data_IF_528710639401
#
_entry.id   IF_528710639401
#
_cell.length_a   1.000
_cell.length_b   1.000
_cell.length_c   1.000
_cell.angle_alpha   90.00
_cell.angle_beta   90.00
_cell.angle_gamma   90.00
#
_symmetry.space_group_name_H-M   'P 1'
#
loop_
_entity.id
_entity.type
_entity.pdbx_description
1 polymer ?
#
# COMPACT_ATOMS: atom_id res chain seq x y z
N UNK A 1 -7.08 -14.97 13.34
CA UNK A 1 -5.50 -15.07 13.28
C UNK A 1 -5.22 -14.24 14.66
N UNK A 2 -5.26 -14.73 15.74
CA UNK A 2 -4.58 -13.65 16.77
C UNK A 2 -2.93 -13.67 16.73
N UNK A 3 -2.51 -12.19 16.43
CA UNK A 3 -1.12 -11.91 16.94
C UNK A 3 -0.41 -12.20 17.83
N UNK A 4 0.70 -12.84 18.16
CA UNK A 4 1.45 -13.42 19.00
C UNK A 4 2.02 -12.17 19.72
N UNK A 5 2.42 -12.11 20.78
CA UNK A 5 2.45 -11.14 21.71
C UNK A 5 3.89 -10.27 21.25
N UNK A 6 5.14 -11.25 20.51
CA UNK A 6 6.30 -10.77 19.98
C UNK A 6 5.87 -10.29 18.73
N UNK A 7 5.08 -10.38 18.18
CA UNK A 7 4.79 -9.75 17.10
C UNK A 7 3.74 -8.40 17.16
N UNK A 8 3.17 -8.02 18.58
CA UNK A 8 2.39 -6.83 18.75
C UNK A 8 3.97 -6.01 19.23
N UNK A 9 4.78 -6.62 20.07
CA UNK A 9 5.79 -5.84 21.14
C UNK A 9 7.08 -5.57 19.53
N UNK A 10 6.72 -6.51 18.42
CA UNK A 10 7.68 -5.70 17.24
C UNK A 10 6.98 -4.17 17.08
N UNK A 11 5.84 -4.71 16.77
CA UNK A 11 5.20 -3.50 16.19
C UNK A 11 5.38 -2.05 16.99
N UNK A 12 5.13 -2.17 18.15
CA UNK A 12 5.19 -1.38 18.90
C UNK A 12 6.28 -0.25 19.08
N UNK A 13 7.82 -1.41 18.69
CA UNK A 13 8.87 -0.50 18.24
C UNK A 13 8.97 -0.06 17.15
N UNK A 14 8.03 -0.26 16.18
CA UNK A 14 8.22 0.24 14.75
C UNK A 14 7.67 1.45 14.88
N UNK A 15 6.77 1.86 15.43
CA UNK A 15 5.56 2.76 15.96
C UNK A 15 6.56 3.52 16.94
N UNK A 16 7.38 3.07 17.82
CA UNK A 16 7.95 3.95 18.34
C UNK A 16 9.21 4.95 17.98
N UNK A 17 9.98 4.05 16.69
CA UNK A 17 10.84 4.42 16.45
C UNK A 17 10.22 5.51 15.25
N UNK A 18 9.54 5.36 14.54
CA UNK A 18 8.58 6.60 13.95
C UNK A 18 8.36 7.93 14.51
N UNK A 19 7.89 7.26 16.20
CA UNK A 19 7.89 8.68 16.93
C UNK A 19 8.59 9.51 17.31
N UNK A 20 9.95 8.50 17.61
CA UNK A 20 11.10 9.32 17.62
C UNK A 20 11.83 10.31 16.51
N UNK A 21 11.88 9.61 15.15
CA UNK A 21 12.04 10.19 13.80
C UNK A 21 11.29 11.40 13.48
N UNK A 22 9.80 11.24 14.39
CA UNK A 22 9.34 12.65 14.57
C UNK A 22 9.31 14.06 15.12
N UNK A 23 9.73 12.97 16.26
CA UNK A 23 10.49 13.92 16.99
C UNK A 23 11.08 14.96 17.07
N UNK A 24 12.25 14.32 16.54
CA UNK A 24 14.11 14.89 15.97
C UNK A 24 13.65 15.92 15.22
N UNK A 25 12.79 15.67 13.78
CA UNK A 25 12.23 16.19 12.51
C UNK A 25 11.84 17.45 13.35
N UNK A 26 11.00 17.43 14.00
CA UNK A 26 10.14 18.91 14.76
C UNK A 26 11.27 19.52 15.71
N UNK A 27 12.00 19.00 16.34
CA UNK A 27 12.78 19.49 17.14
C UNK A 27 14.17 20.70 16.04
N UNK A 28 14.28 19.72 15.12
CA UNK A 28 15.33 20.39 14.01
C UNK A 28 14.59 21.67 13.44
N UNK A 29 13.24 21.36 12.90
CA UNK A 29 12.03 22.54 12.54
C UNK A 29 12.50 24.00 13.60
N UNK A 30 12.13 23.75 15.05
CA UNK A 30 12.36 24.03 16.23
C UNK A 30 13.39 24.71 16.40
N UNK A 31 14.81 23.99 15.98
CA UNK A 31 16.48 24.87 15.67
C UNK A 31 16.62 25.46 14.62
N UNK A 32 15.69 26.01 13.57
CA UNK A 32 15.89 26.47 12.52
C UNK A 32 16.56 25.75 11.27
N UNK A 33 16.97 24.02 11.48
CA UNK A 33 17.62 23.37 10.49
C UNK A 33 16.07 22.62 9.67
N UNK A 34 15.75 23.60 8.49
CA UNK A 34 14.72 23.46 7.68
C UNK A 34 15.30 22.19 6.70
N UNK A 35 16.29 22.11 6.43
CA UNK A 35 17.04 20.79 5.55
C UNK A 35 16.53 19.56 5.79
N UNK A 36 17.18 19.54 7.42
CA UNK A 36 16.35 18.17 8.14
C UNK A 36 15.29 17.72 7.98
N UNK A 37 14.35 18.87 8.66
CA UNK A 37 12.81 18.53 9.04
C UNK A 37 11.94 18.50 7.35
N UNK A 38 12.52 18.98 6.07
CA UNK A 38 12.10 18.82 5.00
C UNK A 38 12.06 17.21 4.61
N UNK A 39 13.62 17.03 4.34
CA UNK A 39 13.62 15.93 4.17
C UNK A 39 13.01 14.09 5.14
N UNK A 40 13.11 14.72 6.01
CA UNK A 40 12.20 13.85 7.08
C UNK A 40 10.61 13.81 6.41
N UNK A 41 10.50 14.28 6.30
CA UNK A 41 8.75 14.81 5.63
C UNK A 41 8.65 14.65 4.14
N UNK A 42 9.62 14.50 3.23
CA UNK A 42 9.91 13.78 2.02
C UNK A 42 9.83 12.52 1.66
N UNK A 43 10.65 11.85 3.32
CA UNK A 43 10.43 10.03 3.25
C UNK A 43 9.21 9.74 4.08
N UNK A 44 8.89 10.90 4.85
CA UNK A 44 7.05 10.26 5.17
C UNK A 44 6.17 10.35 3.94
N UNK A 45 5.72 11.10 3.51
CA UNK A 45 5.48 11.11 2.21
C UNK A 45 5.86 10.07 1.47
N UNK A 46 6.66 9.41 1.20
CA UNK A 46 7.12 8.46 0.35
C UNK A 46 6.58 7.30 0.57
N UNK A 47 6.64 6.89 2.00
CA UNK A 47 6.49 6.00 3.03
C UNK A 47 4.82 5.34 2.76
N UNK A 48 4.24 7.07 2.58
CA UNK A 48 2.50 6.88 2.77
C UNK A 48 2.30 7.07 1.50
N UNK A 49 2.57 6.80 0.53
CA UNK A 49 2.49 6.92 -0.70
C UNK A 49 2.71 5.31 -1.55
N UNK A 50 3.59 4.84 -0.94
CA UNK A 50 3.75 3.20 -0.72
C UNK A 50 2.75 2.82 -0.36
N UNK A 51 2.34 2.63 0.84
CA UNK A 51 1.49 2.20 1.75
C UNK A 51 0.22 1.96 1.02
N UNK A 52 -0.08 3.87 0.61
CA UNK A 52 -1.83 3.71 -0.26
C UNK A 52 -1.70 3.00 -1.75
N UNK A 53 -0.60 2.89 -2.47
CA UNK A 53 -0.32 2.03 -3.43
C UNK A 53 -0.67 0.63 -3.39
N UNK A 54 0.06 0.32 -2.42
CA UNK A 54 -0.49 -1.13 -1.81
C UNK A 54 -1.86 -1.63 -1.12
N UNK A 55 -1.95 -0.44 -0.49
CA UNK A 55 -3.72 -0.38 -0.35
C UNK A 55 -4.61 -0.79 -1.19
N UNK A 56 -4.43 0.40 -2.25
CA UNK A 56 -4.97 0.18 -3.89
C UNK A 56 -4.82 -0.57 -4.40
N UNK A 57 -4.41 -1.40 -4.75
CA UNK A 57 -3.67 -2.75 -4.91
C UNK A 57 -4.67 -4.19 -4.58
N UNK A 58 -4.90 -3.50 -3.14
CA UNK A 58 -5.97 -4.55 -2.81
C UNK A 58 -6.81 -4.96 -2.79
N UNK A 59 -7.26 -3.50 -2.73
CA UNK A 59 -8.92 -2.44 -3.06
C UNK A 59 -9.07 -2.98 -4.50
N UNK A 60 -8.40 -2.97 -5.25
CA UNK A 60 -8.98 -3.30 -6.55
C UNK A 60 -8.54 -4.68 -6.52
N UNK A 61 -7.39 -5.74 -6.37
CA UNK A 61 -7.84 -6.74 -5.88
C UNK A 61 -9.23 -7.61 -5.74
N UNK A 62 -9.41 -6.85 -4.33
CA UNK A 62 -10.48 -7.33 -3.73
C UNK A 62 -12.18 -7.03 -4.53
N UNK A 63 -12.26 -6.07 -5.25
CA UNK A 63 -13.26 -5.42 -6.10
C UNK A 63 -13.28 -6.24 -7.50
N UNK A 64 -12.38 -6.61 -7.95
CA UNK A 64 -12.60 -7.38 -8.96
C UNK A 64 -13.09 -8.86 -8.39
N UNK A 65 -12.40 -9.34 -7.63
CA UNK A 65 -12.85 -10.79 -7.09
C UNK A 65 -14.27 -10.80 -6.61
N UNK A 66 -14.39 -9.57 -6.29
CA UNK A 66 -15.83 -9.99 -5.63
C UNK A 66 -17.10 -9.89 -6.73
N UNK A 67 -16.50 -8.85 -7.44
CA UNK A 67 -17.41 -8.71 -9.12
C UNK A 67 -17.30 -10.06 -9.55
N UNK A 68 -16.44 -10.50 -9.88
CA UNK A 68 -16.46 -12.09 -10.38
C UNK A 68 -17.31 -13.18 -9.97
N UNK A 69 -17.41 -13.17 -8.29
CA UNK A 69 -17.97 -13.60 -7.70
C UNK A 69 -19.03 -13.46 -7.84
N UNK A 70 -19.91 -12.32 -8.14
CA UNK A 70 -21.30 -12.11 -8.17
C UNK A 70 -22.03 -12.27 -9.41
N UNK A 71 -21.03 -12.52 -10.61
CA UNK A 71 -21.09 -12.81 -11.89
C UNK A 71 -20.93 -14.40 -12.11
N UNK A 72 -20.32 -14.96 -11.35
CA UNK A 72 -20.32 -16.90 -11.47
C UNK A 72 -21.40 -17.31 -10.66
N UNK A 73 -21.72 -16.56 -9.41
CA UNK A 73 -22.59 -17.32 -8.05
C UNK A 73 -21.91 -18.30 -7.41
N UNK A 74 -20.67 -17.98 -7.93
CA UNK A 74 -19.80 -19.15 -7.02
C UNK A 74 -18.61 -18.87 -6.78
N UNK A 75 -17.70 -19.79 -5.94
CA UNK A 75 -16.27 -19.26 -5.52
C UNK A 75 -15.40 -19.56 -7.11
N UNK A 76 -14.23 -18.43 -6.87
CA UNK A 76 -13.39 -18.84 -8.42
C UNK A 76 -12.35 -19.86 -7.50
N UNK A 77 -11.99 -20.49 -8.28
CA UNK A 77 -11.01 -21.26 -8.86
C UNK A 77 -9.52 -20.74 -8.99
N UNK A 78 -8.31 -20.71 -8.37
CA UNK A 78 -7.15 -19.70 -8.96
C UNK A 78 -6.74 -20.09 -10.29
N UNK A 79 -6.95 -20.98 -10.81
CA UNK A 79 -6.69 -20.85 -12.50
C UNK A 79 -8.01 -19.71 -12.98
N UNK A 80 -8.78 -20.18 -12.99
CA UNK A 80 -9.77 -18.67 -13.39
C UNK A 80 -9.37 -17.69 -12.80
N UNK A 81 -8.88 -17.54 -11.77
CA UNK A 81 -8.53 -15.94 -11.36
C UNK A 81 -7.31 -15.21 -11.35
N UNK A 82 -6.20 -16.60 -11.79
CA UNK A 82 -5.36 -15.99 -12.86
C UNK A 82 -5.55 -15.35 -14.48
N UNK A 83 -6.43 -16.62 -15.28
CA UNK A 83 -7.07 -16.19 -16.45
C UNK A 83 -7.51 -14.61 -16.55
N UNK A 84 -9.00 -14.29 -15.74
CA UNK A 84 -9.57 -12.89 -15.29
C UNK A 84 -8.44 -12.16 -15.56
N UNK A 85 -7.33 -12.37 -14.41
CA UNK A 85 -6.97 -11.51 -14.20
C UNK A 85 -6.03 -11.04 -15.15
N UNK A 86 -5.57 -11.73 -15.70
CA UNK A 86 -4.46 -11.78 -17.35
C UNK A 86 -5.30 -10.76 -18.42
N UNK A 87 -6.94 -10.88 -18.46
CA UNK A 87 -7.45 -10.55 -19.34
C UNK A 87 -7.98 -9.11 -19.24
N UNK A 88 -7.85 -8.54 -18.13
CA UNK A 88 -8.00 -7.40 -17.59
C UNK A 88 -6.40 -6.57 -17.74
N UNK A 89 -5.46 -7.21 -17.63
CA UNK A 89 -4.56 -6.83 -17.77
C UNK A 89 -3.66 -6.42 -19.06
N UNK A 90 -4.44 -7.51 -20.35
CA UNK A 90 -4.32 -7.39 -21.72
C UNK A 90 -5.06 -6.39 -22.65
N UNK A 91 -6.63 -6.28 -21.62
CA UNK A 91 -7.25 -4.64 -22.13
C UNK A 91 -6.62 -3.49 -21.58
N UNK A 92 -5.62 -3.47 -20.45
CA UNK A 92 -5.20 -2.72 -19.79
C UNK A 92 -4.21 -1.76 -20.91
N UNK A 93 -3.53 -3.05 -21.28
CA UNK A 93 -2.49 -2.66 -21.92
C UNK A 93 -2.88 -2.24 -23.60
N UNK A 94 -3.84 -2.52 -23.98
CA UNK A 94 -4.02 -2.49 -25.45
C UNK A 94 -4.67 -0.84 -24.96
N UNK A 95 -5.61 -0.38 -24.48
CA UNK A 95 -6.07 0.91 -24.00
C UNK A 95 -4.60 1.66 -24.31
N UNK A 96 -3.73 1.33 -23.36
CA UNK A 96 -2.84 2.36 -23.06
C UNK A 96 -1.37 2.40 -24.85
N UNK A 97 -1.80 0.99 -25.88
CA UNK A 97 -1.26 1.19 -27.07
C UNK A 97 -2.41 2.08 -28.29
N UNK A 98 -3.68 2.05 -27.93
CA UNK A 98 -4.33 3.05 -28.43
C UNK A 98 -4.44 4.60 -28.41
N UNK A 99 -3.96 4.68 -26.92
CA UNK A 99 -3.75 6.15 -26.44
C UNK A 99 -2.35 6.76 -27.02
N UNK A 100 -1.61 5.87 -27.39
CA UNK A 100 -0.27 6.63 -27.54
C UNK A 100 0.15 7.18 -29.15
#
# INVERSE_FOLDING_TARGET
>A
MTMSTDDRVAELYVKLGALAEERDALRAQLDGDLPAATRWLQRKVWRQAAALDTLNRRVVTQRFVLRTLDGLGRSLTADEYRAARAEIADAQLQERIEAA
#
